data_IF_340035078634
#
_entry.id   IF_340035078634
#
_cell.length_a   1.000
_cell.length_b   1.000
_cell.length_c   1.000
_cell.angle_alpha   90.00
_cell.angle_beta   90.00
_cell.angle_gamma   90.00
#
_symmetry.space_group_name_H-M   'P 1'
#
loop_
_entity.id
_entity.type
_entity.pdbx_description
1 polymer ?
#
# COMPACT_ATOMS: atom_id res chain seq x y z
N UNK A 1 -11.14 3.09 -17.17
CA UNK A 1 -11.96 2.86 -16.45
C UNK A 1 -11.50 3.28 -15.12
N UNK A 2 -12.69 3.48 -14.30
CA UNK A 2 -12.63 4.76 -13.43
C UNK A 2 -12.10 3.85 -12.37
N UNK A 3 -10.65 3.78 -11.29
CA UNK A 3 -10.55 3.13 -9.91
C UNK A 3 -11.31 4.20 -8.98
N UNK A 4 -12.26 3.71 -8.47
CA UNK A 4 -13.62 3.71 -7.52
C UNK A 4 -13.65 2.87 -6.76
N UNK A 5 -13.47 3.41 -5.24
CA UNK A 5 -13.99 2.51 -4.29
C UNK A 5 -15.25 3.33 -2.99
N UNK A 6 -15.39 2.56 -2.22
CA UNK A 6 -16.21 3.69 -1.44
C UNK A 6 -15.99 3.31 -0.14
N UNK A 7 -16.10 4.58 0.61
CA UNK A 7 -16.11 5.07 1.89
C UNK A 7 -17.37 5.07 2.94
N UNK A 8 -17.83 4.04 3.78
CA UNK A 8 -18.97 4.23 4.34
C UNK A 8 -20.57 4.35 3.45
N UNK A 9 -20.09 3.95 2.48
CA UNK A 9 -21.11 3.79 1.30
C UNK A 9 -20.87 5.13 0.16
N UNK A 10 -19.87 5.95 0.21
CA UNK A 10 -19.79 7.02 -0.02
C UNK A 10 -18.68 6.98 -1.62
N UNK A 11 -18.71 6.85 -2.52
CA UNK A 11 -17.83 7.18 -4.01
C UNK A 11 -16.27 7.84 -3.52
N UNK A 12 -15.39 7.11 -3.83
CA UNK A 12 -14.41 7.90 -3.79
C UNK A 12 -13.56 7.67 -4.77
N UNK A 13 -13.06 8.56 -5.42
CA UNK A 13 -12.14 8.45 -6.91
C UNK A 13 -10.72 8.17 -6.50
N UNK A 14 -9.77 6.96 -6.74
CA UNK A 14 -8.53 6.89 -7.06
C UNK A 14 -7.90 7.69 -7.62
N UNK A 15 -6.95 8.39 -7.84
CA UNK A 15 -6.03 9.01 -9.04
C UNK A 15 -4.60 8.25 -9.21
N UNK A 16 -4.03 8.40 -10.27
CA UNK A 16 -2.84 7.29 -10.38
C UNK A 16 -3.09 6.37 -11.38
N UNK A 17 -2.28 5.89 -11.63
CA UNK A 17 -2.67 3.89 -12.18
C UNK A 17 -1.86 3.22 -11.51
N UNK A 18 -2.52 1.89 -10.98
CA UNK A 18 -2.67 0.91 -10.69
C UNK A 18 -1.70 -0.10 -11.63
N UNK A 19 -0.40 -0.50 -10.57
CA UNK A 19 0.55 -1.48 -11.17
C UNK A 19 -0.17 -2.69 -11.59
N UNK A 20 0.43 -3.03 -13.16
CA UNK A 20 -0.33 -4.63 -13.76
C UNK A 20 0.26 -5.56 -13.47
N UNK A 21 0.04 -6.56 -13.50
CA UNK A 21 0.70 -8.10 -13.58
C UNK A 21 2.19 -7.83 -14.58
N UNK A 22 3.51 -8.19 -14.06
CA UNK A 22 4.82 -7.94 -15.20
C UNK A 22 4.88 -6.80 -15.11
N UNK A 23 4.62 -5.61 -14.96
CA UNK A 23 4.98 -4.58 -14.99
C UNK A 23 6.31 -4.34 -13.36
N UNK A 24 7.18 -3.61 -14.14
CA UNK A 24 8.20 -3.40 -12.92
C UNK A 24 7.48 -2.22 -11.87
N UNK A 25 7.56 -2.72 -10.72
CA UNK A 25 7.13 -2.05 -9.63
C UNK A 25 8.31 -0.59 -9.74
N UNK A 26 7.16 0.48 -9.32
CA UNK A 26 8.01 2.04 -9.34
C UNK A 26 9.20 2.02 -7.97
N UNK A 27 10.37 2.80 -8.40
CA UNK A 27 11.21 2.67 -7.00
C UNK A 27 10.23 4.04 -6.10
N UNK A 28 10.62 3.70 -4.97
CA UNK A 28 10.19 4.49 -3.60
C UNK A 28 10.97 4.29 -2.50
N UNK A 29 11.32 5.35 -1.74
CA UNK A 29 11.42 5.71 0.12
C UNK A 29 10.45 6.44 0.48
N UNK A 30 9.68 5.30 1.67
CA UNK A 30 9.12 5.87 2.75
C UNK A 30 9.73 5.75 4.29
N UNK A 31 9.31 6.36 5.56
CA UNK A 31 9.53 6.36 6.36
C UNK A 31 9.46 5.20 7.32
N UNK A 32 10.86 4.74 7.56
CA UNK A 32 10.83 3.55 8.71
C UNK A 32 9.59 4.08 10.41
N UNK A 33 9.73 3.16 11.18
CA UNK A 33 9.44 3.48 13.03
C UNK A 33 10.23 3.99 13.29
N UNK A 34 11.49 4.15 13.10
CA UNK A 34 12.87 4.89 13.52
C UNK A 34 13.22 6.10 12.49
N UNK A 35 12.31 6.66 12.26
CA UNK A 35 12.34 7.75 11.05
C UNK A 35 12.97 7.29 10.03
N UNK A 36 13.94 6.42 10.01
CA UNK A 36 15.21 6.31 8.70
C UNK A 36 14.05 6.12 7.68
N UNK A 37 15.20 6.46 6.37
CA UNK A 37 14.19 6.27 4.95
C UNK A 37 14.53 4.59 4.60
N UNK A 38 13.52 4.02 4.24
CA UNK A 38 13.66 2.60 3.88
C UNK A 38 12.81 2.94 2.70
N UNK A 39 13.98 2.58 1.71
CA UNK A 39 13.74 2.46 0.10
C UNK A 39 13.28 1.39 -0.45
N UNK A 40 12.24 1.04 -1.54
CA UNK A 40 12.50 -0.65 -2.18
C UNK A 40 13.55 -1.01 -2.46
N UNK A 41 14.34 -0.39 -2.85
CA UNK A 41 15.71 -1.09 -3.38
C UNK A 41 16.56 -2.58 -1.75
N UNK A 42 16.35 -1.44 -0.60
CA UNK A 42 16.84 -2.32 0.62
C UNK A 42 16.14 -3.89 0.66
N UNK A 43 15.38 -4.06 -0.51
CA UNK A 43 14.58 -5.41 0.03
C UNK A 43 14.80 -6.43 -1.40
N UNK A 44 16.03 -5.82 -2.05
CA UNK A 44 16.36 -6.48 -3.28
C UNK A 44 16.94 -8.29 -3.19
N UNK A 45 16.37 -8.85 -4.12
CA UNK A 45 16.32 -10.32 -3.67
C UNK A 45 15.27 -10.54 -3.31
N UNK A 46 14.59 -10.39 -2.39
CA UNK A 46 13.12 -11.01 -1.40
C UNK A 46 11.94 -10.60 -2.30
N UNK A 47 11.13 -11.57 -2.47
CA UNK A 47 9.45 -11.23 -2.44
C UNK A 47 9.19 -9.98 -1.41
N UNK A 48 8.32 -9.26 -2.52
CA UNK A 48 7.33 -7.76 -1.65
C UNK A 48 6.51 -8.31 -1.41
N UNK A 49 5.82 -8.00 0.01
CA UNK A 49 4.04 -7.84 -0.46
C UNK A 49 3.66 -6.38 0.06
N UNK A 50 3.15 -5.35 -0.67
CA UNK A 50 2.88 -4.43 -0.40
C UNK A 50 1.35 -4.05 0.36
N UNK A 51 1.28 -4.27 1.47
CA UNK A 51 -0.14 -3.56 2.67
C UNK A 51 -0.24 -2.42 2.60
N UNK A 52 -1.25 -1.95 1.62
CA UNK A 52 -1.89 -0.96 1.66
C UNK A 52 -3.11 -0.01 2.78
N UNK A 53 -3.21 0.52 3.41
CA UNK A 53 -3.95 1.08 4.17
C UNK A 53 -4.51 2.32 4.41
N UNK A 54 -5.81 2.89 4.85
CA UNK A 54 -5.94 4.48 4.85
C UNK A 54 -5.11 4.74 6.40
N UNK A 55 -5.37 4.05 7.40
CA UNK A 55 -4.87 4.11 8.11
C UNK A 55 -4.71 2.53 9.09
N UNK A 56 -3.30 2.51 9.46
CA UNK A 56 -3.14 0.99 10.05
C UNK A 56 -3.53 1.28 11.91
N UNK A 57 -3.67 2.34 12.22
CA UNK A 57 -3.91 2.58 13.48
C UNK A 57 -6.06 2.53 13.72
N UNK A 58 -6.66 1.92 13.28
CA UNK A 58 -7.86 1.53 13.21
C UNK A 58 -8.24 0.16 13.74
N UNK A 59 -8.83 -0.27 14.47
CA UNK A 59 -9.68 -1.50 14.90
C UNK A 59 -9.67 -2.59 13.61
N UNK A 60 -10.28 -2.09 12.29
CA UNK A 60 -10.53 -3.05 11.18
C UNK A 60 -9.26 -3.33 10.25
N UNK A 61 -8.65 -1.94 10.65
CA UNK A 61 -7.07 -2.45 9.69
C UNK A 61 -6.06 -3.07 10.72
N UNK A 62 -6.29 -3.04 11.75
CA UNK A 62 -5.42 -4.36 12.46
C UNK A 62 -5.98 -5.36 12.77
N UNK A 63 -7.19 -5.66 12.31
CA UNK A 63 -7.88 -7.05 12.46
C UNK A 63 -7.30 -7.76 11.24
N UNK A 64 -7.41 -7.01 9.53
CA UNK A 64 -6.96 -7.21 8.20
C UNK A 64 -5.44 -8.04 8.30
N UNK A 65 -4.87 -6.75 8.98
CA UNK A 65 -3.27 -7.12 8.90
C UNK A 65 -3.28 -8.67 9.79
N UNK A 66 -3.86 -8.62 10.70
CA UNK A 66 -4.01 -10.28 12.03
C UNK A 66 -4.05 -11.13 10.83
N UNK A 67 -4.68 -11.29 10.24
CA UNK A 67 -5.03 -12.68 9.43
C UNK A 67 -4.96 -12.82 8.35
N UNK A 68 -3.87 -11.59 7.64
CA UNK A 68 -2.93 -12.03 6.59
C UNK A 68 -1.80 -12.82 6.94
#
# INVERSE_FOLDING_TARGET
>A
MAHQVTLQGNAVTLAGNFPTVGQKAADFSLVGKDLNDVSLAQFAGKRKVLNIFPSVDTGVCAASVRQF
#
